data_IF_373840366047
#
_entry.id   IF_373840366047
#
_cell.length_a   1.000
_cell.length_b   1.000
_cell.length_c   1.000
_cell.angle_alpha   90.00
_cell.angle_beta   90.00
_cell.angle_gamma   90.00
#
_symmetry.space_group_name_H-M   'P 1'
#
loop_
_entity.id
_entity.type
_entity.pdbx_description
1 polymer ?
#
# COMPACT_ATOMS: atom_id res chain seq x y z
N UNK A 1 2.31 -19.13 -25.53
CA UNK A 1 1.93 -18.82 -24.18
C UNK A 1 1.37 -17.59 -24.03
N UNK A 2 0.41 -18.29 -22.51
CA UNK A 2 -0.24 -16.99 -22.34
C UNK A 2 -0.13 -17.10 -20.50
N UNK A 3 0.40 -15.94 -20.19
CA UNK A 3 0.60 -16.10 -18.65
C UNK A 3 0.73 -14.54 -18.32
N UNK A 4 0.32 -14.71 -16.87
CA UNK A 4 -0.10 -13.43 -16.18
C UNK A 4 0.91 -12.63 -15.58
N UNK A 5 0.54 -11.09 -15.72
CA UNK A 5 1.87 -10.53 -15.96
C UNK A 5 1.80 -9.35 -14.42
N UNK A 6 2.62 -8.46 -14.24
CA UNK A 6 2.27 -7.90 -13.18
C UNK A 6 3.34 -6.77 -13.73
N UNK A 7 2.82 -5.67 -14.23
CA UNK A 7 3.36 -4.24 -14.81
C UNK A 7 3.87 -3.27 -13.36
N UNK A 8 4.90 -3.05 -13.38
CA UNK A 8 5.90 -1.91 -12.06
C UNK A 8 6.04 -0.70 -13.17
N UNK A 9 5.10 0.34 -13.49
CA UNK A 9 5.89 1.84 -13.70
C UNK A 9 6.33 2.50 -12.44
N UNK A 10 7.61 2.88 -12.44
CA UNK A 10 8.43 3.92 -11.65
C UNK A 10 8.46 5.05 -12.10
N UNK A 11 8.13 6.09 -11.98
CA UNK A 11 8.60 7.55 -12.21
C UNK A 11 9.62 7.72 -10.92
N UNK A 12 11.14 8.51 -11.18
CA UNK A 12 11.92 8.84 -10.40
C UNK A 12 12.77 10.47 -11.02
N UNK A 13 13.49 11.06 -10.23
CA UNK A 13 14.48 11.89 -10.59
C UNK A 13 15.69 11.54 -11.08
N UNK A 14 16.10 12.09 -12.45
CA UNK A 14 17.62 10.83 -13.07
C UNK A 14 18.43 11.98 -12.59
N UNK A 15 18.39 13.14 -12.46
CA UNK A 15 19.52 13.92 -11.73
C UNK A 15 20.52 13.49 -11.31
N UNK A 16 22.11 13.89 -11.32
CA UNK A 16 22.74 13.20 -10.53
C UNK A 16 23.11 14.57 -8.95
N UNK A 17 22.25 14.80 -8.48
CA UNK A 17 22.52 16.31 -7.67
C UNK A 17 22.07 15.63 -6.45
N UNK A 18 23.08 16.26 -5.17
CA UNK A 18 23.07 16.00 -3.88
C UNK A 18 21.82 17.30 -3.34
N UNK A 19 20.60 17.18 -2.96
CA UNK A 19 19.63 18.16 -2.59
C UNK A 19 18.08 17.39 -1.92
N UNK A 20 17.43 17.96 -1.38
CA UNK A 20 16.33 17.41 -1.09
C UNK A 20 15.12 18.33 -1.09
N UNK A 21 14.84 18.27 -2.77
CA UNK A 21 13.72 18.88 -3.36
C UNK A 21 13.18 18.08 -4.78
N UNK A 22 11.84 18.66 -4.88
CA UNK A 22 11.27 18.12 -5.96
C UNK A 22 10.99 19.13 -7.15
N UNK A 23 11.44 20.57 -7.46
CA UNK A 23 11.22 20.98 -8.13
C UNK A 23 12.56 21.45 -9.09
N UNK A 24 12.75 21.89 -10.27
CA UNK A 24 13.90 22.34 -10.99
C UNK A 24 14.88 20.78 -11.23
N UNK A 25 14.12 19.25 -11.21
CA UNK A 25 14.55 18.44 -11.53
C UNK A 25 13.92 17.72 -12.71
N UNK A 26 14.57 16.65 -13.52
CA UNK A 26 14.24 16.10 -14.32
C UNK A 26 14.02 14.54 -13.99
N UNK A 27 12.36 14.52 -14.14
CA UNK A 27 11.34 13.44 -14.37
C UNK A 27 11.66 12.45 -14.96
N UNK A 28 12.13 11.28 -14.97
CA UNK A 28 11.86 10.02 -15.90
C UNK A 28 11.34 8.65 -15.20
N UNK A 29 11.18 7.61 -16.20
CA UNK A 29 10.67 6.44 -15.83
C UNK A 29 10.80 5.30 -16.47
N UNK A 30 10.82 4.42 -15.50
CA UNK A 30 10.65 2.67 -16.13
C UNK A 30 9.40 2.25 -15.99
N UNK A 31 9.45 1.14 -16.94
CA UNK A 31 7.96 0.59 -16.62
C UNK A 31 8.78 -1.15 -16.79
N UNK A 32 8.78 -1.95 -15.89
CA UNK A 32 9.15 -3.40 -15.68
C UNK A 32 8.13 -4.93 -15.75
N UNK A 33 8.01 -5.52 -16.26
CA UNK A 33 7.02 -5.94 -16.85
C UNK A 33 7.72 -7.73 -16.32
N UNK A 34 7.10 -8.31 -15.42
CA UNK A 34 7.86 -9.79 -15.17
C UNK A 34 5.86 -10.65 -14.69
N UNK A 35 6.24 -11.91 -15.38
CA UNK A 35 4.98 -13.02 -14.66
C UNK A 35 4.86 -13.39 -13.26
N UNK A 36 3.76 -13.23 -13.25
CA UNK A 36 3.06 -12.72 -12.08
C UNK A 36 1.79 -13.69 -11.53
N UNK A 37 1.96 -14.78 -10.13
CA UNK A 37 0.75 -14.93 -9.89
C UNK A 37 0.08 -14.21 -8.53
N UNK A 38 -0.49 -14.83 -8.09
CA UNK A 38 -0.98 -14.69 -6.72
C UNK A 38 -0.07 -14.02 -5.94
N UNK A 39 0.05 -12.57 -5.28
CA UNK A 39 0.35 -11.94 -4.21
C UNK A 39 0.87 -12.74 -3.03
N UNK A 40 -0.47 -13.22 -2.21
CA UNK A 40 -0.13 -14.00 -1.21
C UNK A 40 -0.59 -15.66 -1.50
N UNK A 41 -0.18 -16.33 -0.76
CA UNK A 41 -0.44 -17.39 -1.10
C UNK A 41 -1.60 -18.21 -0.41
N UNK A 42 -1.85 -17.58 0.80
CA UNK A 42 -3.44 -17.78 1.13
C UNK A 42 -4.41 -17.14 1.21
N UNK A 43 -5.05 -17.07 -0.19
CA UNK A 43 -6.03 -15.54 -0.33
C UNK A 43 -7.25 -15.79 -0.04
N UNK A 44 -7.73 -17.05 0.01
CA UNK A 44 -9.02 -17.03 0.99
C UNK A 44 -8.67 -17.46 2.35
N UNK A 45 -8.02 -17.32 2.92
CA UNK A 45 -7.97 -17.61 4.52
C UNK A 45 -6.53 -16.89 5.14
N UNK A 46 -6.23 -15.55 5.17
CA UNK A 46 -5.05 -14.98 5.48
C UNK A 46 -5.25 -14.73 6.85
N UNK A 47 -4.87 -14.99 7.69
CA UNK A 47 -4.43 -14.69 9.61
C UNK A 47 -3.80 -13.19 8.75
N UNK A 48 -4.70 -12.33 9.61
CA UNK A 48 -4.26 -11.18 9.89
C UNK A 48 -4.34 -10.53 11.30
N UNK A 49 -3.21 -9.96 11.77
CA UNK A 49 -3.03 -9.08 13.05
C UNK A 49 -2.98 -7.34 12.65
N UNK A 50 -3.30 -6.73 14.14
CA UNK A 50 -3.59 -5.00 14.15
C UNK A 50 -1.47 -4.54 14.21
N UNK A 51 -1.14 -4.08 13.35
CA UNK A 51 -0.05 -3.44 13.54
C UNK A 51 0.22 -2.58 14.81
N UNK A 52 1.24 -2.75 15.24
CA UNK A 52 2.26 -1.75 16.21
C UNK A 52 2.80 -0.61 15.58
N UNK A 53 2.79 -0.36 14.08
CA UNK A 53 3.19 0.80 13.65
C UNK A 53 1.97 1.52 12.78
N UNK A 54 1.87 2.92 12.69
CA UNK A 54 0.68 3.74 12.26
C UNK A 54 0.80 4.11 11.17
N UNK A 55 0.00 3.93 10.10
CA UNK A 55 -0.13 4.79 9.07
C UNK A 55 0.29 6.12 8.92
N UNK A 56 1.37 6.23 7.78
CA UNK A 56 1.74 7.65 7.47
C UNK A 56 0.73 8.97 7.47
N UNK A 57 0.83 9.54 8.66
CA UNK A 57 -0.39 10.60 8.50
C UNK A 57 0.07 11.96 6.88
N UNK A 58 -1.04 12.19 6.34
CA UNK A 58 -1.06 12.78 5.25
C UNK A 58 0.18 14.45 5.16
N UNK A 59 -0.22 14.47 6.60
CA UNK A 59 0.99 16.06 6.30
C UNK A 59 2.56 15.80 6.72
N UNK A 60 2.38 14.10 6.78
CA UNK A 60 4.27 13.95 6.96
C UNK A 60 4.71 13.45 5.34
N UNK A 61 4.06 12.51 4.69
CA UNK A 61 3.91 12.01 3.45
C UNK A 61 2.64 11.41 3.23
N UNK A 62 2.53 12.52 2.03
CA UNK A 62 0.81 12.34 1.48
C UNK A 62 0.42 11.00 1.26
N UNK A 63 -0.73 10.33 1.97
CA UNK A 63 -0.59 8.49 1.54
C UNK A 63 -1.45 8.27 0.94
N UNK A 64 -2.11 9.22 0.20
CA UNK A 64 -2.97 9.02 -1.25
C UNK A 64 -1.67 9.05 -2.45
N UNK A 65 -0.74 9.18 -2.26
CA UNK A 65 0.39 9.39 -3.04
C UNK A 65 1.13 7.64 -3.29
N UNK A 66 1.61 6.99 -4.35
CA UNK A 66 1.73 5.71 -4.31
C UNK A 66 3.45 6.31 -4.60
N UNK A 67 4.00 6.84 -3.31
CA UNK A 67 5.16 7.36 -3.47
C UNK A 67 6.25 6.35 -3.14
N UNK A 68 7.10 5.43 -3.53
CA UNK A 68 8.38 4.83 -3.04
C UNK A 68 8.67 4.93 -1.85
N UNK A 69 9.16 5.82 -1.47
CA UNK A 69 9.84 6.45 -0.11
C UNK A 69 8.75 6.56 1.00
N UNK A 70 7.27 6.55 1.06
CA UNK A 70 6.23 6.14 1.97
C UNK A 70 6.31 4.76 1.97
N UNK A 71 6.88 3.46 0.96
CA UNK A 71 6.97 2.26 1.16
C UNK A 71 7.42 1.54 2.20
N UNK A 72 8.32 2.07 2.99
CA UNK A 72 9.75 1.71 4.28
C UNK A 72 8.76 1.96 5.35
N UNK A 73 7.42 2.49 5.73
CA UNK A 73 6.63 2.20 6.59
C UNK A 73 5.63 0.97 6.40
N UNK A 74 4.97 0.57 5.18
CA UNK A 74 4.48 -0.73 4.83
C UNK A 74 5.09 -1.61 4.62
N UNK A 75 6.50 -1.19 4.72
CA UNK A 75 7.15 -2.72 4.48
C UNK A 75 7.77 -3.23 5.96
N UNK A 76 7.83 -2.30 6.95
CA UNK A 76 8.07 -2.39 8.64
C UNK A 76 6.87 -3.22 8.91
N UNK A 77 5.45 -2.59 8.48
CA UNK A 77 4.26 -3.79 8.85
C UNK A 77 4.14 -4.94 8.59
N UNK A 78 4.32 -4.78 7.10
CA UNK A 78 4.34 -6.41 6.58
C UNK A 78 5.71 -7.62 7.25
N UNK A 79 6.77 -6.83 7.53
CA UNK A 79 7.95 -7.57 8.24
C UNK A 79 7.45 -7.66 9.46
N UNK A 80 6.80 -7.35 10.17
CA UNK A 80 6.55 -7.35 12.06
C UNK A 80 5.63 -8.13 11.76
N UNK A 81 4.56 -8.32 11.04
CA UNK A 81 3.30 -9.15 11.08
C UNK A 81 4.05 -10.48 10.52
N UNK A 82 4.87 -10.68 9.27
CA UNK A 82 5.21 -12.37 9.23
C UNK A 82 5.94 -12.93 10.26
N UNK A 83 6.70 -11.21 10.95
CA UNK A 83 7.21 -12.23 12.31
C UNK A 83 7.09 -12.67 12.72
N UNK A 84 5.80 -12.56 13.53
CA UNK A 84 4.70 -12.84 14.64
C UNK A 84 3.92 -13.86 13.92
N UNK A 85 4.30 -14.27 12.64
CA UNK A 85 3.46 -15.68 12.04
C UNK A 85 1.96 -15.52 12.00
N UNK A 86 1.81 -13.94 11.16
CA UNK A 86 0.79 -13.56 10.41
C UNK A 86 0.99 -13.65 8.81
N UNK A 87 0.16 -13.34 8.13
CA UNK A 87 -0.09 -13.39 6.72
C UNK A 87 0.08 -11.74 6.44
N UNK A 88 -0.56 -11.32 7.08
CA UNK A 88 -0.63 -9.81 6.71
C UNK A 88 -0.94 -8.92 7.71
N UNK A 89 -1.20 -7.65 8.14
CA UNK A 89 -0.95 -6.54 9.11
C UNK A 89 -2.41 -5.75 8.58
N UNK A 90 -3.66 -5.53 9.44
CA UNK A 90 -4.39 -3.94 9.55
C UNK A 90 -3.38 -3.12 9.98
N UNK A 91 -3.66 -1.98 9.68
CA UNK A 91 -2.99 -1.25 9.75
C UNK A 91 -3.89 0.17 10.43
N UNK A 92 -3.93 0.59 11.62
CA UNK A 92 -4.44 2.18 11.89
C UNK A 92 -3.82 3.54 11.82
N UNK A 93 -4.89 4.26 10.93
CA UNK A 93 -4.12 5.69 11.38
C UNK A 93 -3.93 6.30 13.16
N UNK A 94 -3.30 7.38 12.84
CA UNK A 94 -2.97 8.16 14.14
C UNK A 94 -4.09 8.10 15.53
N UNK A 95 -5.63 8.12 14.90
CA UNK A 95 -6.53 8.12 15.72
C UNK A 95 -6.59 7.11 16.30
N UNK A 96 -6.35 5.52 15.50
CA UNK A 96 -6.56 4.45 16.17
C UNK A 96 -7.99 4.04 15.22
N UNK A 97 -8.16 4.47 14.35
CA UNK A 97 -9.13 4.25 13.29
C UNK A 97 -8.24 3.19 12.20
N UNK A 98 -9.52 2.32 11.76
CA UNK A 98 -8.44 1.58 10.52
C UNK A 98 -8.36 2.07 9.42
N UNK A 99 -7.04 2.15 8.75
CA UNK A 99 -6.87 2.63 7.23
C UNK A 99 -6.95 1.69 6.21
N UNK A 100 -5.60 0.63 6.06
CA UNK A 100 -5.80 -0.18 5.30
C UNK A 100 -4.84 -1.28 5.90
N UNK A 101 -4.36 -2.39 4.91
CA UNK A 101 -3.58 -3.47 5.00
C UNK A 101 -2.09 -2.89 5.08
N UNK A 102 -1.08 -3.57 5.07
CA UNK A 102 0.08 -3.33 4.43
C UNK A 102 0.27 -3.37 3.07
N UNK A 103 -0.55 -3.62 2.03
CA UNK A 103 -0.59 -3.32 0.55
C UNK A 103 -1.56 -3.97 0.53
N UNK A 104 -2.85 -3.70 0.87
CA UNK A 104 -3.99 -3.43 0.28
C UNK A 104 -5.17 -2.53 1.18
N UNK A 105 -5.95 -2.08 0.14
CA UNK A 105 -7.49 -1.61 1.18
C UNK A 105 -8.32 -2.78 2.07
N UNK A 106 -8.94 -2.56 2.86
CA UNK A 106 -9.71 -3.23 4.10
C UNK A 106 -10.89 -2.96 3.81
N UNK A 107 -11.62 -3.90 3.63
CA UNK A 107 -13.26 -4.34 3.58
C UNK A 107 -13.73 -5.34 4.59
N UNK A 108 -15.04 -4.72 5.23
CA UNK A 108 -15.83 -5.37 5.84
C UNK A 108 -17.49 -5.34 5.69
N UNK A 109 -17.68 -6.65 5.62
CA UNK A 109 -19.16 -7.14 5.72
C UNK A 109 -19.86 -7.78 6.74
N UNK A 110 -20.71 -6.98 7.14
CA UNK A 110 -21.43 -6.95 8.67
C UNK A 110 -22.64 -6.79 8.36
N UNK A 111 -23.86 -7.72 9.03
CA UNK A 111 -25.34 -7.57 8.78
C UNK A 111 -25.65 -7.10 7.12
N UNK A 112 -25.48 -7.61 6.43
CA UNK A 112 -25.11 -7.23 4.96
C UNK A 112 -25.12 -5.88 4.07
N UNK A 113 -24.34 -5.18 5.30
CA UNK A 113 -23.79 -4.00 5.23
C UNK A 113 -22.48 -4.01 4.51
N UNK A 114 -21.80 -3.62 3.47
CA UNK A 114 -20.50 -3.14 2.80
C UNK A 114 -19.95 -2.07 3.66
N UNK A 115 -18.88 -2.22 4.49
CA UNK A 115 -17.71 -0.72 4.93
C UNK A 115 -16.38 -0.91 4.47
N UNK A 116 -15.92 0.32 4.00
CA UNK A 116 -14.90 0.44 3.77
C UNK A 116 -13.82 1.76 4.29
N UNK A 117 -13.06 1.82 5.12
CA UNK A 117 -12.65 3.30 5.32
C UNK A 117 -12.37 4.15 4.32
N UNK A 118 -13.15 5.30 4.76
CA UNK A 118 -13.11 6.78 4.15
C UNK A 118 -11.77 7.15 3.62
N UNK A 119 -11.31 7.99 2.19
CA UNK A 119 -10.08 8.12 1.64
C UNK A 119 -9.29 9.51 2.48
N UNK A 120 -10.09 9.79 3.84
CA UNK A 120 -9.87 10.79 4.72
C UNK A 120 -9.01 9.85 5.81
N UNK A 121 -9.08 8.98 5.91
CA UNK A 121 -8.24 8.01 7.06
C UNK A 121 -6.66 7.52 6.13
N UNK A 122 -6.54 8.38 5.79
CA UNK A 122 -4.82 7.92 5.32
C UNK A 122 -4.97 6.70 4.61
N UNK A 123 -5.88 6.12 3.35
CA UNK A 123 -5.68 5.02 2.52
C UNK A 123 -5.14 5.59 1.15
N UNK A 124 -4.48 4.83 0.74
CA UNK A 124 -4.51 4.90 -1.00
C UNK A 124 -5.50 4.28 -1.36
N UNK A 125 -6.15 5.42 -2.52
CA UNK A 125 -6.94 5.64 -3.71
C UNK A 125 -7.13 4.74 -4.56
N UNK A 126 -7.41 3.22 -3.87
CA UNK A 126 -6.76 2.05 -4.86
C UNK A 126 -7.69 1.86 -5.94
N UNK A 127 -7.14 1.57 -7.26
CA UNK A 127 -8.16 0.74 -8.70
C UNK A 127 -9.11 0.18 -8.07
N UNK A 128 -8.39 -0.89 -7.33
CA UNK A 128 -9.37 -2.32 -7.23
C UNK A 128 -10.31 -1.82 -6.17
N UNK A 129 -9.96 -1.29 -5.24
CA UNK A 129 -11.23 -0.36 -4.35
C UNK A 129 -12.26 0.16 -5.37
N UNK A 130 -11.91 1.33 -5.93
CA UNK A 130 -12.93 1.77 -6.63
C UNK A 130 -13.43 0.62 -7.90
N UNK A 131 -12.96 -0.28 -8.29
CA UNK A 131 -14.01 -1.32 -8.77
C UNK A 131 -14.74 -2.55 -8.31
N UNK A 132 -14.80 -2.37 -7.00
CA UNK A 132 -15.71 -3.38 -6.06
C UNK A 132 -16.70 -2.06 -5.58
N UNK A 133 -16.27 -0.82 -5.62
CA UNK A 133 -18.05 0.01 -4.72
C UNK A 133 -18.62 0.77 -6.50
#
# INVERSE_FOLDING_TARGET
HEEDLYIRPLAFYSDEIIGVRVHDLNAEASIVVIPFGAYNKNEDNMHVTVSSWRRIDDNSIPARGKIAGAYVNSAFIKTDAVRAGFDEAIVLNADGHVSEGSSANLYMLRNGVFATPPITDNVLEGITRRTVM
#
